data_IF_547715467623
#
_entry.id   IF_547715467623
#
_cell.length_a   1.000
_cell.length_b   1.000
_cell.length_c   1.000
_cell.angle_alpha   90.00
_cell.angle_beta   90.00
_cell.angle_gamma   90.00
#
_symmetry.space_group_name_H-M   'P 1'
#
loop_
_entity.id
_entity.type
_entity.pdbx_description
1 polymer ?
#
# COMPACT_ATOMS: atom_id res chain seq x y z
N UNK A 1 6.73 0.58 -11.09
CA UNK A 1 6.38 -0.32 -11.40
C UNK A 1 5.21 -0.67 -12.35
N UNK A 2 5.28 -1.22 -13.54
CA UNK A 2 4.63 -1.21 -14.51
C UNK A 2 4.18 -2.59 -15.12
N UNK A 3 5.14 -3.62 -14.37
CA UNK A 3 4.89 -5.08 -14.81
C UNK A 3 4.29 -6.12 -13.70
N UNK A 4 3.08 -6.15 -13.52
CA UNK A 4 2.39 -7.16 -12.53
C UNK A 4 3.33 -8.13 -11.81
N UNK A 5 4.24 -9.06 -12.93
CA UNK A 5 5.02 -10.46 -12.87
C UNK A 5 5.94 -9.76 -12.23
N UNK A 6 6.79 -8.44 -12.05
CA UNK A 6 7.78 -7.77 -11.42
C UNK A 6 7.51 -7.53 -9.80
N UNK A 7 6.13 -8.03 -9.42
CA UNK A 7 5.80 -7.28 -8.12
C UNK A 7 5.81 -7.79 -6.96
N UNK A 8 6.82 -7.19 -6.01
CA UNK A 8 6.95 -8.50 -4.63
C UNK A 8 5.60 -8.63 -4.25
N UNK A 9 5.94 -10.06 -4.01
CA UNK A 9 4.34 -10.69 -3.11
C UNK A 9 4.39 -9.49 -1.12
N UNK A 10 5.85 -8.98 -0.94
CA UNK A 10 5.23 -8.17 0.23
C UNK A 10 5.99 -6.77 0.16
N UNK A 11 6.35 -5.88 1.12
CA UNK A 11 6.79 -4.57 0.79
C UNK A 11 8.29 -4.46 1.67
N UNK A 12 8.60 -5.46 2.34
CA UNK A 12 9.93 -5.64 3.17
C UNK A 12 10.56 -6.62 2.17
N UNK A 13 10.34 -6.83 0.69
CA UNK A 13 10.74 -8.01 -0.22
C UNK A 13 11.49 -7.41 -0.95
N UNK A 14 12.12 -6.18 -0.60
CA UNK A 14 13.45 -5.43 -1.48
C UNK A 14 11.80 -4.83 -3.06
N UNK A 15 10.92 -4.18 -2.89
CA UNK A 15 10.22 -3.86 -3.43
C UNK A 15 10.82 -2.44 -4.12
N UNK A 16 10.95 -1.95 -5.39
CA UNK A 16 11.59 -0.73 -5.54
C UNK A 16 11.08 0.33 -5.50
N UNK A 17 11.15 1.28 -5.06
CA UNK A 17 10.70 2.67 -4.66
C UNK A 17 9.65 3.14 -5.72
N UNK A 18 8.77 3.22 -4.99
CA UNK A 18 7.14 4.06 -6.20
C UNK A 18 7.17 5.35 -5.85
N UNK A 19 6.68 6.51 -6.71
CA UNK A 19 5.89 7.56 -6.58
C UNK A 19 4.46 7.86 -6.04
N UNK A 20 3.98 8.29 -4.95
CA UNK A 20 3.02 8.22 -5.22
C UNK A 20 2.18 10.07 -5.84
N UNK A 21 1.61 9.95 -6.65
CA UNK A 21 1.17 11.34 -6.91
C UNK A 21 -0.19 11.62 -6.93
N UNK A 22 0.01 12.53 -6.09
CA UNK A 22 -1.24 13.64 -5.54
C UNK A 22 -2.32 14.52 -6.97
N UNK A 23 -3.43 14.87 -6.67
CA UNK A 23 -3.83 16.08 -7.48
C UNK A 23 -3.19 16.75 -6.81
N UNK A 24 -3.48 18.02 -7.75
CA UNK A 24 -2.76 19.54 -7.33
C UNK A 24 -3.79 19.82 -6.09
N UNK A 25 -5.20 19.57 -5.82
CA UNK A 25 -6.26 20.07 -5.44
C UNK A 25 -5.99 19.84 -4.05
N UNK A 26 -4.92 18.61 -3.72
CA UNK A 26 -4.84 18.24 -2.18
C UNK A 26 -3.78 18.02 -1.83
N UNK A 27 -2.61 19.05 -2.27
CA UNK A 27 -0.79 18.86 -2.13
C UNK A 27 -1.07 19.47 -0.58
N UNK A 28 -1.85 20.45 -0.23
CA UNK A 28 -1.79 20.95 1.23
C UNK A 28 -2.16 19.76 2.16
N UNK A 29 -2.42 18.66 1.98
CA UNK A 29 -2.71 17.22 2.69
C UNK A 29 -1.60 17.14 3.02
N UNK A 30 -0.37 17.14 2.77
CA UNK A 30 1.15 16.53 2.63
C UNK A 30 1.75 17.63 3.85
N UNK A 31 1.31 18.50 3.95
CA UNK A 31 2.33 19.48 5.04
C UNK A 31 2.39 18.32 6.14
N UNK A 32 3.67 19.28 6.53
CA UNK A 32 4.44 18.17 7.80
C UNK A 32 4.54 16.67 7.57
N UNK A 33 4.82 16.08 6.20
CA UNK A 33 5.05 15.05 5.76
C UNK A 33 6.65 15.23 5.37
N UNK A 34 7.70 14.45 6.62
CA UNK A 34 9.14 14.23 6.13
C UNK A 34 9.55 13.08 5.77
N UNK A 35 10.99 13.26 4.78
CA UNK A 35 11.37 12.04 4.60
C UNK A 35 11.82 11.22 5.89
N UNK A 36 11.88 10.28 6.03
CA UNK A 36 11.98 9.16 7.36
C UNK A 36 10.53 8.59 7.48
N UNK A 37 9.50 9.56 7.38
CA UNK A 37 8.61 9.28 7.91
C UNK A 37 7.69 8.33 7.43
N UNK A 38 6.98 7.12 8.46
CA UNK A 38 6.29 6.05 7.95
C UNK A 38 5.19 6.53 7.88
N UNK A 39 3.95 5.58 6.45
CA UNK A 39 2.96 5.92 6.15
C UNK A 39 1.92 4.98 6.09
N UNK A 40 1.04 4.86 6.57
CA UNK A 40 0.32 3.64 6.02
C UNK A 40 -0.58 4.63 4.49
N UNK A 41 -0.79 3.66 3.61
CA UNK A 41 -1.05 3.88 2.33
C UNK A 41 -2.31 2.92 2.17
N UNK A 42 -3.80 3.66 2.32
CA UNK A 42 -4.71 2.99 1.40
C UNK A 42 -4.50 2.63 0.09
N UNK A 43 -5.09 1.57 -0.61
CA UNK A 43 -5.24 1.56 -2.27
C UNK A 43 -6.47 0.84 -2.39
N UNK A 44 -6.73 1.32 -3.87
CA UNK A 44 -7.73 0.41 -4.11
C UNK A 44 -7.08 -0.29 -5.40
N UNK A 45 -7.29 -1.61 -5.21
CA UNK A 45 -6.85 -3.13 -5.96
C UNK A 45 -7.40 -3.40 -7.09
N UNK A 46 -7.98 -1.84 -7.80
CA UNK A 46 -8.87 -2.46 -9.03
C UNK A 46 -8.45 -3.23 -9.88
N UNK A 47 -7.38 -3.80 -10.20
CA UNK A 47 -7.59 -4.75 -11.06
C UNK A 47 -7.52 -6.54 -10.16
N UNK A 48 -7.81 -6.68 -8.61
CA UNK A 48 -7.78 -7.42 -7.87
C UNK A 48 -9.74 -8.12 -8.54
N UNK A 49 -9.73 -9.53 -7.91
CA UNK A 49 -11.22 -9.98 -7.74
C UNK A 49 -11.57 -10.05 -7.04
N UNK A 50 -13.08 -9.46 -7.02
CA UNK A 50 -13.71 -9.11 -5.63
C UNK A 50 -14.49 -10.51 -5.37
N UNK A 51 -14.57 -11.47 -6.14
CA UNK A 51 -15.73 -12.69 -5.31
C UNK A 51 -15.00 -13.55 -4.97
N UNK A 52 -13.71 -13.70 -4.68
CA UNK A 52 -12.80 -14.61 -3.34
C UNK A 52 -12.98 -14.50 -2.14
N UNK A 53 -13.62 -14.96 -1.40
CA UNK A 53 -13.52 -15.46 -0.16
C UNK A 53 -12.52 -16.14 0.34
N UNK A 54 -11.90 -17.10 -0.06
CA UNK A 54 -10.95 -17.99 0.41
C UNK A 54 -9.66 -17.82 -0.31
N UNK A 55 -8.46 -18.35 0.08
CA UNK A 55 -7.42 -18.19 -0.03
C UNK A 55 -6.48 -18.96 0.63
N UNK A 56 -5.29 -20.08 0.12
CA UNK A 56 -4.49 -19.89 0.25
C UNK A 56 -3.11 -18.96 0.43
N UNK A 57 -2.85 -18.62 1.75
CA UNK A 57 -2.00 -17.73 2.33
C UNK A 57 -0.67 -17.44 1.03
N UNK A 58 -0.83 -16.65 0.80
CA UNK A 58 0.47 -16.00 0.05
C UNK A 58 0.55 -16.91 -1.13
N UNK A 59 -0.22 -17.87 -1.63
CA UNK A 59 -0.46 -18.21 -2.63
C UNK A 59 0.14 -19.95 -2.45
N UNK A 60 0.37 -20.70 -1.19
CA UNK A 60 1.35 -21.71 -0.95
C UNK A 60 0.08 -22.47 -0.83
N UNK A 61 0.48 -23.25 -1.80
CA UNK A 61 -0.76 -24.14 -1.41
C UNK A 61 -0.80 -25.63 -0.75
N UNK A 62 0.74 -25.42 0.00
CA UNK A 62 0.59 -26.50 1.43
C UNK A 62 -0.08 -25.59 2.65
N UNK A 63 -0.07 -24.73 2.55
CA UNK A 63 -0.58 -23.96 3.47
C UNK A 63 -2.28 -24.02 3.56
N UNK A 64 -2.97 -24.18 4.85
CA UNK A 64 -4.48 -24.64 4.64
C UNK A 64 -5.20 -23.18 4.62
N UNK A 65 -6.23 -23.62 3.46
CA UNK A 65 -6.69 -22.50 3.22
C UNK A 65 -7.66 -21.22 4.14
N UNK A 66 -7.61 -20.13 4.03
CA UNK A 66 -7.89 -19.17 4.59
C UNK A 66 -9.22 -18.20 4.46
N UNK A 67 -10.51 -17.86 5.17
CA UNK A 67 -10.95 -17.18 4.65
C UNK A 67 -10.09 -15.74 4.85
N UNK A 68 -10.79 -14.96 3.11
CA UNK A 68 -9.93 -13.95 3.05
C UNK A 68 -9.67 -12.28 3.99
N UNK A 69 -10.57 -12.63 4.92
CA UNK A 69 -10.76 -11.20 5.97
C UNK A 69 -9.87 -11.70 7.00
N UNK A 70 -9.03 -12.71 7.27
CA UNK A 70 -7.93 -13.37 7.87
C UNK A 70 -6.63 -13.31 7.22
N UNK A 71 -6.39 -12.42 6.03
CA UNK A 71 -5.39 -12.56 5.36
C UNK A 71 -5.17 -10.84 4.46
N UNK A 72 -4.19 -10.97 4.46
CA UNK A 72 -3.72 -9.72 2.94
C UNK A 72 -3.81 -9.87 2.08
N UNK A 73 -4.74 -10.90 0.80
CA UNK A 73 -5.22 -10.91 0.34
C UNK A 73 -5.92 -9.88 -1.00
N UNK A 74 -5.34 -9.01 -1.80
CA UNK A 74 -5.34 -8.60 -2.68
C UNK A 74 -6.67 -8.34 -3.36
N UNK A 75 -7.62 -10.27 -3.36
CA UNK A 75 -8.27 -10.84 -4.07
C UNK A 75 -9.53 -10.97 -2.39
N UNK A 76 -10.71 -10.07 -2.59
CA UNK A 76 -11.62 -9.90 -2.18
C UNK A 76 -12.75 -9.14 -1.57
N UNK A 77 -13.67 -8.94 -1.28
CA UNK A 77 -15.22 -8.22 -1.38
C UNK A 77 -14.87 -6.75 -2.17
N UNK A 78 -13.91 -6.52 -0.60
CA UNK A 78 -13.34 -5.16 -0.52
C UNK A 78 -12.14 -5.24 -0.90
N UNK A 79 -11.59 -4.46 -2.32
CA UNK A 79 -10.32 -4.66 -2.76
C UNK A 79 -9.58 -3.06 -2.24
N UNK A 80 -9.67 -3.28 -0.78
CA UNK A 80 -8.76 -2.28 -0.25
C UNK A 80 -7.71 -2.94 0.42
N UNK A 81 -6.25 -2.06 -0.33
CA UNK A 81 -5.13 -2.48 -0.11
C UNK A 81 -4.58 -1.17 1.48
N UNK A 82 -3.74 -2.08 2.10
CA UNK A 82 -3.19 -1.38 3.25
C UNK A 82 -1.57 -1.93 3.23
N UNK A 83 -0.85 -0.39 2.67
CA UNK A 83 0.79 -0.63 3.13
C UNK A 83 1.31 0.42 4.08
N UNK A 84 2.26 -0.28 4.26
CA UNK A 84 3.06 0.22 5.20
C UNK A 84 4.56 1.06 4.56
N UNK A 85 4.36 2.23 4.47
CA UNK A 85 5.75 2.66 3.58
C UNK A 85 6.67 3.52 4.16
N UNK A 86 8.12 3.85 3.72
CA UNK A 86 8.83 4.68 4.56
C UNK A 86 9.16 5.42 3.66
N UNK A 87 8.64 7.34 3.54
CA UNK A 87 8.94 8.21 2.65
C UNK A 87 10.17 8.99 2.30
N UNK A 88 11.10 8.59 1.45
CA UNK A 88 12.41 8.99 1.14
C UNK A 88 12.30 10.38 0.42
N UNK A 89 11.74 10.71 -0.25
CA UNK A 89 11.45 12.32 -0.17
C UNK A 89 10.26 12.92 -1.22
N UNK A 90 10.66 14.03 -1.28
CA UNK A 90 9.41 14.83 -1.29
C UNK A 90 9.13 15.46 -2.12
N UNK A 91 8.81 16.05 -3.54
CA UNK A 91 8.88 16.41 -4.98
C UNK A 91 7.43 17.04 -5.07
N UNK A 92 7.07 18.20 -4.83
CA UNK A 92 5.98 18.85 -4.88
C UNK A 92 4.72 18.10 -4.75
N UNK A 93 3.64 17.42 -5.64
CA UNK A 93 2.48 16.57 -5.32
C UNK A 93 2.99 15.25 -5.61
N UNK A 94 4.64 15.21 -5.46
CA UNK A 94 4.56 13.64 -5.61
C UNK A 94 5.67 13.18 -4.11
N UNK A 95 5.34 12.23 -3.27
CA UNK A 95 6.27 11.63 -2.51
C UNK A 95 6.70 10.42 -2.75
N UNK A 96 7.72 10.15 -2.92
CA UNK A 96 9.00 8.67 -3.05
C UNK A 96 8.35 7.94 -1.85
N UNK A 97 8.36 6.36 -2.09
CA UNK A 97 8.40 5.70 -0.23
C UNK A 97 8.84 4.81 -0.87
N UNK A 98 9.45 3.96 -0.01
CA UNK A 98 10.15 2.70 -0.04
C UNK A 98 8.91 1.62 0.44
N UNK A 99 9.06 0.39 -0.11
CA UNK A 99 8.05 -0.60 0.21
C UNK A 99 7.03 -0.66 -0.06
N UNK A 100 6.36 0.00 -1.37
CA UNK A 100 5.34 -0.47 -1.76
C UNK A 100 4.86 -1.33 -2.76
N UNK A 101 4.30 -2.16 -1.85
CA UNK A 101 3.73 -3.42 -2.51
C UNK A 101 2.28 -3.26 -3.95
N UNK A 102 2.12 -2.23 -4.56
CA UNK A 102 1.01 -2.71 -5.34
C UNK A 102 1.80 -1.89 -6.98
N UNK A 103 0.59 -2.09 -7.94
CA UNK A 103 1.05 -2.08 -9.40
C UNK A 103 1.19 -0.79 -9.50
N UNK A 104 1.65 0.08 -10.70
CA UNK A 104 1.59 1.19 -11.07
C UNK A 104 0.65 1.75 -11.74
N UNK A 105 0.26 2.50 -11.45
CA UNK A 105 -1.64 3.08 -11.42
C UNK A 105 -2.19 2.48 -10.79
N UNK A 106 -2.18 1.68 -9.60
CA UNK A 106 -3.09 1.82 -8.49
C UNK A 106 -3.60 2.73 -7.88
N UNK A 107 -4.89 3.29 -7.71
CA UNK A 107 -5.70 4.36 -7.20
C UNK A 107 -4.93 4.61 -5.43
N UNK A 108 -4.79 5.71 -5.31
CA UNK A 108 -4.83 5.75 -3.46
C UNK A 108 -6.33 6.09 -2.58
N UNK A 109 -6.57 5.86 -2.06
CA UNK A 109 -7.93 5.86 -1.34
C UNK A 109 -7.33 6.90 -0.11
N UNK A 110 -6.22 6.60 0.58
CA UNK A 110 -5.96 7.44 1.52
C UNK A 110 -4.62 7.54 1.88
N UNK A 111 -3.83 8.36 2.77
CA UNK A 111 -2.95 8.39 3.61
C UNK A 111 -2.87 8.42 4.69
N UNK A 112 -2.10 7.68 5.80
CA UNK A 112 -2.30 8.35 7.39
C UNK A 112 -1.26 7.59 7.25
N UNK A 113 -0.30 8.81 8.91
CA UNK A 113 0.49 8.61 9.58
C UNK A 113 0.79 7.41 10.60
N UNK A 114 1.86 6.40 10.57
CA UNK A 114 1.83 5.56 11.67
C UNK A 114 2.39 6.02 12.60
N UNK A 115 1.71 5.81 13.68
CA UNK A 115 1.95 6.83 15.09
C UNK A 115 2.88 5.97 15.83
N UNK A 116 3.48 6.65 16.53
CA UNK A 116 4.90 5.54 17.73
C UNK A 116 3.55 5.13 18.81
N UNK A 117 4.90 4.85 19.64
CA UNK A 117 3.85 4.46 21.17
C UNK A 117 3.03 5.80 21.81
N UNK A 118 3.71 6.59 21.78
CA UNK A 118 2.45 7.71 22.40
C UNK A 118 1.55 8.30 21.19
N UNK A 119 0.77 8.10 21.53
CA UNK A 119 -0.63 7.68 20.27
C UNK A 119 -1.58 9.08 20.47
N UNK A 120 -0.54 10.09 20.42
CA UNK A 120 -1.10 11.56 20.33
C UNK A 120 -1.52 11.64 19.11
N UNK A 121 -2.81 12.21 18.47
CA UNK A 121 -2.94 12.80 17.33
C UNK A 121 -2.05 14.09 16.94
N UNK A 122 -1.80 14.17 15.71
CA UNK A 122 -1.05 15.16 15.19
C UNK A 122 -2.09 16.37 14.18
#
# INVERSE_FOLDING_TARGET
>A
MTDPASAPMQGDEGAPDAWLVFEPEVVEALAGIRPGDELIVLTWLHLARRDVLRVHPRGDVSRAEQGVFSTRSPHRPNQIGLHRVEVASIDGARVRVRNLEALDGTPIVDVKPVLGDDIRER
#
